data_IF_470818320693
#
_entry.id   IF_470818320693
#
_cell.length_a   1.000
_cell.length_b   1.000
_cell.length_c   1.000
_cell.angle_alpha   90.00
_cell.angle_beta   90.00
_cell.angle_gamma   90.00
#
_symmetry.space_group_name_H-M   'P 1'
#
loop_
_entity.id
_entity.type
_entity.pdbx_description
1 polymer ?
#
# COMPACT_ATOMS: atom_id res chain seq x y z
N UNK A 1 12.96 -6.92 2.07
CA UNK A 1 12.49 -6.20 0.17
C UNK A 1 11.37 -6.76 0.01
N UNK A 2 10.63 -5.73 -0.56
CA UNK A 2 8.91 -5.06 -0.80
C UNK A 2 8.80 -5.36 -2.37
N UNK A 3 8.29 -6.44 -2.75
CA UNK A 3 8.23 -5.44 -4.08
C UNK A 3 6.50 -4.84 -4.41
N UNK A 4 6.91 -3.93 -5.39
CA UNK A 4 5.70 -2.95 -5.44
C UNK A 4 5.31 -3.33 -6.64
N UNK A 5 4.05 -2.94 -6.86
CA UNK A 5 3.38 -3.16 -8.63
C UNK A 5 2.40 -1.80 -8.61
N UNK A 6 2.53 -0.91 -9.14
CA UNK A 6 1.22 0.00 -9.45
C UNK A 6 0.47 -1.42 -10.99
N UNK A 7 -1.15 -1.75 -10.51
CA UNK A 7 -1.60 -2.56 -11.54
C UNK A 7 -2.42 -1.96 -12.39
N UNK A 8 -3.37 -0.76 -12.03
CA UNK A 8 -3.69 0.28 -12.86
C UNK A 8 -3.36 1.75 -12.20
N UNK A 9 -3.63 2.16 -13.46
CA UNK A 9 -3.22 3.99 -12.98
C UNK A 9 -4.25 4.99 -13.21
N UNK A 10 -5.40 4.16 -13.96
CA UNK A 10 -6.58 5.12 -14.21
C UNK A 10 -7.22 6.06 -13.19
N UNK A 11 -8.28 6.41 -13.26
CA UNK A 11 -9.12 7.45 -12.55
C UNK A 11 -10.57 7.22 -13.20
N UNK A 12 -11.48 7.41 -12.51
CA UNK A 12 -12.99 7.49 -13.33
C UNK A 12 -13.86 6.29 -14.44
N UNK A 13 -12.66 5.98 -15.41
CA UNK A 13 -12.86 4.74 -16.05
C UNK A 13 -11.92 4.23 -16.92
N UNK A 14 -12.04 3.06 -16.98
CA UNK A 14 -11.15 1.96 -17.89
C UNK A 14 -10.86 2.26 -19.38
N UNK A 15 -9.94 3.01 -19.80
CA UNK A 15 -9.09 2.95 -21.13
C UNK A 15 -8.52 1.13 -21.47
N UNK A 16 -8.29 1.63 -22.88
CA UNK A 16 -7.81 0.46 -23.24
C UNK A 16 -6.40 -0.13 -23.42
N UNK A 17 -5.72 0.96 -22.45
CA UNK A 17 -4.21 0.96 -21.93
C UNK A 17 -3.67 0.67 -21.05
N UNK A 18 -4.98 1.44 -20.19
CA UNK A 18 -5.19 1.53 -18.43
C UNK A 18 -6.19 1.59 -17.84
N UNK A 19 -5.34 0.43 -17.30
CA UNK A 19 -6.45 -0.10 -15.55
C UNK A 19 -7.08 0.91 -14.48
N UNK A 20 -7.70 0.36 -14.15
CA UNK A 20 -8.65 1.27 -12.61
C UNK A 20 -7.53 1.13 -11.72
N UNK A 21 -7.67 1.92 -10.54
CA UNK A 21 -6.82 2.51 -9.66
C UNK A 21 -6.57 0.59 -9.00
N UNK A 22 -5.53 0.49 -8.43
CA UNK A 22 -5.23 -0.34 -8.10
C UNK A 22 -3.34 -0.81 -7.88
N UNK A 23 -2.80 -0.86 -6.29
CA UNK A 23 -1.80 -1.23 -6.20
C UNK A 23 -1.93 -2.30 -5.53
N UNK A 24 -0.98 -3.07 -5.72
CA UNK A 24 0.01 -4.49 -5.33
C UNK A 24 1.61 -4.40 -4.73
N UNK A 25 1.35 -4.95 -3.54
CA UNK A 25 2.69 -5.54 -3.08
C UNK A 25 3.16 -6.46 -2.43
N UNK A 26 4.21 -7.54 -2.23
CA UNK A 26 4.49 -8.63 -1.73
C UNK A 26 5.73 -8.10 -0.79
N UNK A 27 4.95 -8.75 0.31
CA UNK A 27 6.31 -9.42 1.70
C UNK A 27 6.04 -10.68 1.83
N UNK A 28 7.14 -11.43 1.71
CA UNK A 28 7.51 -12.69 2.96
C UNK A 28 6.01 -13.59 2.40
N UNK A 29 6.35 -13.96 1.12
CA UNK A 29 5.04 -14.95 0.96
C UNK A 29 3.21 -14.20 0.76
N UNK A 30 3.21 -13.05 1.11
CA UNK A 30 2.33 -12.53 1.48
C UNK A 30 1.78 -11.38 0.68
N UNK A 31 0.92 -11.12 0.06
CA UNK A 31 0.38 -9.68 -0.80
C UNK A 31 -0.77 -9.29 -0.19
N UNK A 32 -0.62 -7.92 -0.69
CA UNK A 32 -1.36 -6.99 -0.04
C UNK A 32 -1.92 -6.21 -1.34
N UNK A 33 -3.14 -5.90 -1.19
CA UNK A 33 -3.63 -5.15 -2.96
C UNK A 33 -4.26 -3.71 -1.92
N UNK A 34 -4.36 -2.63 -2.62
CA UNK A 34 -4.87 -1.31 -2.31
C UNK A 34 -5.87 -1.06 -3.80
N UNK A 35 -6.76 -1.02 -3.01
CA UNK A 35 -8.34 -0.77 -4.17
C UNK A 35 -8.12 -1.61 -5.08
N UNK A 36 -9.02 -2.23 -5.47
CA UNK A 36 -9.50 -3.07 -6.99
C UNK A 36 -10.37 -2.46 -7.48
N UNK A 37 -9.69 -1.85 -8.61
CA UNK A 37 -10.71 -1.30 -10.22
C UNK A 37 -10.84 -2.25 -11.10
N UNK A 38 -11.57 -1.95 -11.88
CA UNK A 38 -11.79 -3.04 -12.83
C UNK A 38 -10.27 -3.06 -14.04
N UNK A 39 -10.31 -4.06 -14.23
CA UNK A 39 -9.05 -4.68 -14.59
C UNK A 39 -8.19 -5.21 -13.77
N UNK A 40 -7.96 -4.47 -12.85
CA UNK A 40 -7.34 -5.11 -11.77
C UNK A 40 -6.90 -6.93 -11.56
N UNK A 41 -7.65 -7.69 -12.03
CA UNK A 41 -7.27 -9.38 -12.17
C UNK A 41 -6.65 -9.51 -13.60
N UNK A 42 -6.80 -8.44 -14.12
CA UNK A 42 -5.71 -8.63 -15.81
C UNK A 42 -4.83 -8.38 -15.11
N UNK A 43 -4.44 -7.13 -14.76
CA UNK A 43 -3.44 -6.67 -14.34
C UNK A 43 -2.12 -7.57 -13.69
N UNK A 44 -2.88 -8.27 -12.67
CA UNK A 44 -1.92 -9.06 -11.53
C UNK A 44 -1.55 -10.49 -12.38
N UNK A 45 -2.41 -11.08 -13.47
CA UNK A 45 -2.27 -12.13 -14.59
C UNK A 45 -1.08 -11.85 -15.46
N UNK A 46 -1.30 -10.47 -16.35
CA UNK A 46 -0.39 -10.03 -16.95
C UNK A 46 0.73 -9.85 -16.42
N UNK A 47 1.18 -9.42 -15.21
CA UNK A 47 2.42 -9.28 -14.10
C UNK A 47 2.94 -10.81 -14.12
N UNK A 48 2.21 -11.58 -13.97
CA UNK A 48 2.61 -12.64 -14.01
C UNK A 48 2.54 -13.13 -12.31
N UNK A 49 1.71 -12.22 -11.45
CA UNK A 49 1.80 -12.53 -10.06
C UNK A 49 0.61 -13.27 -9.99
N UNK A 50 0.16 -13.55 -8.78
CA UNK A 50 -0.31 -14.92 -8.28
C UNK A 50 -1.61 -14.26 -7.27
N UNK A 51 -3.10 -14.89 -7.77
CA UNK A 51 -3.81 -14.20 -6.70
C UNK A 51 -3.71 -14.77 -5.02
N UNK A 52 -3.96 -16.27 -5.06
CA UNK A 52 -3.57 -16.99 -3.98
C UNK A 52 -2.98 -16.21 -2.37
N UNK A 53 -1.46 -15.70 -3.15
CA UNK A 53 -1.39 -15.24 -1.86
C UNK A 53 -1.97 -13.46 -0.97
N UNK A 54 -2.47 -13.36 -1.57
CA UNK A 54 -3.01 -11.77 -1.32
C UNK A 54 -4.27 -12.42 -0.22
N UNK A 55 -3.56 -11.92 1.10
CA UNK A 55 -4.10 -11.62 2.70
C UNK A 55 -5.03 -11.11 2.82
N UNK A 56 -4.72 -9.01 2.19
CA UNK A 56 -5.00 -8.19 2.50
C UNK A 56 -5.53 -7.56 1.34
N UNK A 57 -6.88 -6.58 1.42
CA UNK A 57 -6.91 -5.49 0.30
C UNK A 57 -8.07 -4.29 1.52
N UNK A 58 -6.93 -3.50 1.28
CA UNK A 58 -7.14 -2.47 1.69
C UNK A 58 -8.21 -1.32 0.46
N UNK A 59 -9.20 -0.73 0.56
CA UNK A 59 -10.02 0.32 0.00
C UNK A 59 -9.81 1.23 0.61
N UNK A 60 -8.92 2.47 -0.38
CA UNK A 60 -9.68 4.02 -0.06
C UNK A 60 -10.56 4.50 0.19
N UNK A 61 -11.68 4.11 -0.53
CA UNK A 61 -12.87 4.30 -0.65
C UNK A 61 -13.75 3.26 -1.41
N UNK A 62 -15.13 3.93 -1.64
CA UNK A 62 -15.91 3.13 -2.45
C UNK A 62 -16.53 3.47 -3.73
N UNK A 63 -15.87 4.77 -4.81
CA UNK A 63 -16.07 4.53 -5.74
C UNK A 63 -15.68 3.64 -6.85
N UNK A 64 -16.87 3.79 -8.08
CA UNK A 64 -16.44 2.59 -8.85
C UNK A 64 -14.87 2.27 -9.29
N UNK A 65 -14.29 2.76 -9.62
CA UNK A 65 -12.77 2.88 -10.08
C UNK A 65 -11.77 2.31 -8.95
N UNK A 66 -12.29 2.36 -8.01
CA UNK A 66 -11.30 1.80 -7.01
C UNK A 66 -11.83 -0.12 -6.13
N UNK A 67 -12.99 -0.31 -6.08
CA UNK A 67 -13.86 -1.31 -6.12
C UNK A 67 -14.41 -2.30 -7.25
N UNK A 68 -15.03 -1.81 -8.29
CA UNK A 68 -15.47 -2.64 -9.02
C UNK A 68 -15.31 -3.95 -9.96
N UNK A 69 -13.46 -3.94 -9.94
CA UNK A 69 -12.85 -5.08 -9.89
C UNK A 69 -12.98 -6.27 -8.84
N UNK A 70 -13.65 -6.01 -7.81
CA UNK A 70 -13.35 -6.78 -6.50
C UNK A 70 -14.05 -8.18 -7.10
N UNK A 71 -15.75 -8.27 -7.47
CA UNK A 71 -16.52 -8.93 -7.44
C UNK A 71 -15.58 -10.53 -8.36
N UNK A 72 -15.29 -10.01 -9.56
CA UNK A 72 -14.46 -10.99 -10.29
C UNK A 72 -13.13 -11.70 -9.87
N UNK A 73 -11.93 -10.48 -8.76
CA UNK A 73 -11.11 -11.19 -8.44
C UNK A 73 -11.30 -12.13 -7.19
N UNK A 74 -12.71 -11.86 -6.32
CA UNK A 74 -13.05 -12.71 -5.75
C UNK A 74 -12.95 -14.29 -6.08
N UNK A 75 -13.89 -14.45 -7.12
CA UNK A 75 -13.96 -15.30 -8.13
C UNK A 75 -13.27 -16.20 -8.47
N UNK A 76 -12.00 -15.44 -9.00
CA UNK A 76 -10.81 -15.74 -9.21
C UNK A 76 -9.90 -16.29 -8.42
N UNK A 77 -9.84 -15.84 -7.14
CA UNK A 77 -9.23 -16.32 -6.18
C UNK A 77 -9.96 -17.44 -5.83
N UNK A 78 -11.23 -17.85 -5.58
CA UNK A 78 -11.57 -19.18 -5.91
C UNK A 78 -11.40 -20.24 -6.66
N UNK A 79 -11.50 -19.73 -7.68
CA UNK A 79 -11.07 -20.95 -9.08
C UNK A 79 -9.90 -21.00 -8.72
N UNK A 80 -8.76 -20.17 -7.81
CA UNK A 80 -7.45 -20.47 -7.72
C UNK A 80 -7.05 -21.26 -6.29
N UNK A 81 -7.97 -22.15 -5.87
CA UNK A 81 -8.31 -23.03 -4.67
C UNK A 81 -7.70 -22.02 -3.41
N UNK A 82 -7.76 -21.11 -3.24
CA UNK A 82 -7.53 -20.51 -2.35
C UNK A 82 -8.80 -21.14 -1.04
N UNK A 83 -8.41 -20.97 0.37
CA UNK A 83 -8.79 -21.50 1.17
C UNK A 83 -8.39 -20.91 2.62
N UNK A 84 -7.46 -20.05 2.49
CA UNK A 84 -7.17 -19.30 3.66
C UNK A 84 -8.40 -17.68 3.77
N UNK A 85 -8.22 -16.92 4.87
CA UNK A 85 -9.23 -16.27 5.10
C UNK A 85 -8.44 -14.83 4.20
N UNK A 86 -9.69 -14.17 3.95
CA UNK A 86 -8.93 -12.67 2.92
C UNK A 86 -9.73 -11.78 4.15
N UNK A 87 -8.70 -10.50 4.43
CA UNK A 87 -8.81 -9.63 5.28
C UNK A 87 -9.05 -8.39 4.14
N UNK A 88 -10.20 -7.69 4.51
CA UNK A 88 -10.77 -6.64 3.66
C UNK A 88 -10.52 -5.51 5.10
N UNK A 89 -9.89 -4.23 4.44
CA UNK A 89 -10.13 -3.38 5.63
C UNK A 89 -10.47 -1.60 4.80
N UNK A 90 -11.02 -0.95 5.52
CA UNK A 90 -11.53 -0.02 4.73
C UNK A 90 -12.77 1.01 5.44
N UNK A 91 -12.81 2.07 4.94
CA UNK A 91 -14.21 3.10 5.49
C UNK A 91 -15.57 2.28 6.11
N UNK A 92 -16.02 2.85 7.03
CA UNK A 92 -17.29 2.56 7.40
C UNK A 92 -18.45 2.21 6.76
N UNK A 93 -18.71 0.99 6.52
CA UNK A 93 -20.11 0.34 5.44
C UNK A 93 -19.05 -0.87 4.43
N UNK A 94 -18.19 -0.86 5.05
CA UNK A 94 -17.30 -1.82 4.30
C UNK A 94 -17.93 -3.42 4.40
N UNK A 95 -18.75 -3.89 5.01
CA UNK A 95 -19.20 -5.28 4.66
C UNK A 95 -20.62 -5.10 4.10
N UNK A 96 -21.24 -4.03 4.06
CA UNK A 96 -22.31 -3.31 3.10
C UNK A 96 -21.86 -3.37 1.90
N UNK A 97 -20.83 -2.64 1.44
CA UNK A 97 -20.71 -2.42 0.29
C UNK A 97 -20.44 -3.75 -0.28
N UNK A 98 -19.14 -4.83 0.20
CA UNK A 98 -18.98 -6.01 -0.27
C UNK A 98 -19.98 -6.85 -0.34
N UNK A 99 -20.72 -6.92 0.37
CA UNK A 99 -22.06 -7.80 0.30
C UNK A 99 -23.04 -7.81 -0.61
N UNK A 100 -23.18 -5.92 -1.12
CA UNK A 100 -23.94 -6.11 -2.49
C UNK A 100 -23.06 -6.51 -3.30
N UNK A 101 -22.03 -6.24 -3.70
CA UNK A 101 -21.10 -6.53 -4.63
C UNK A 101 -20.98 -7.79 -4.68
N UNK A 102 -20.76 -8.63 -4.01
CA UNK A 102 -20.62 -10.09 -4.00
C UNK A 102 -21.94 -10.80 -4.08
N UNK A 103 -23.09 -9.98 -4.76
CA UNK A 103 -24.30 -11.01 -4.87
C UNK A 103 -24.31 -12.01 -5.55
N UNK A 104 -22.86 -11.30 -7.12
CA UNK A 104 -22.96 -12.09 -8.07
C UNK A 104 -22.08 -13.27 -7.63
N UNK A 105 -21.57 -13.68 -6.63
CA UNK A 105 -20.32 -14.33 -6.36
C UNK A 105 -20.66 -14.80 -4.87
N UNK A 106 -22.27 -15.75 -4.42
CA UNK A 106 -22.82 -15.61 -2.97
C UNK A 106 -21.62 -16.41 -2.19
N UNK A 107 -20.90 -17.51 -2.65
CA UNK A 107 -20.41 -18.45 -2.06
C UNK A 107 -18.81 -18.40 -2.63
N UNK A 108 -18.24 -18.52 -1.46
CA UNK A 108 -16.86 -18.18 -1.54
C UNK A 108 -15.52 -19.44 -0.84
N UNK A 109 -14.83 -20.37 -1.45
CA UNK A 109 -14.43 -21.25 -0.73
C UNK A 109 -13.19 -20.80 0.21
N UNK A 110 -13.69 -19.64 0.83
CA UNK A 110 -12.87 -18.78 2.00
C UNK A 110 -13.27 -17.67 2.88
N UNK A 111 -13.15 -17.27 3.64
CA UNK A 111 -13.75 -16.92 4.95
C UNK A 111 -13.51 -14.94 4.38
N UNK A 112 -14.35 -14.15 4.66
CA UNK A 112 -13.78 -12.34 4.30
C UNK A 112 -13.92 -12.05 5.78
N UNK A 113 -13.23 -11.39 6.38
CA UNK A 113 -12.92 -10.60 7.18
C UNK A 113 -12.92 -8.80 6.80
N UNK A 114 -13.59 -8.24 7.68
CA UNK A 114 -13.77 -6.86 7.65
C UNK A 114 -13.36 -6.24 8.62
N UNK A 115 -12.25 -5.54 8.46
CA UNK A 115 -11.84 -4.56 9.45
C UNK A 115 -12.37 -3.12 9.00
N UNK A 116 -13.69 -2.32 9.85
CA UNK A 116 -13.29 -1.34 9.35
C UNK A 116 -12.94 -0.25 10.06
N UNK A 117 -12.63 0.66 9.16
CA UNK A 117 -11.77 2.10 9.74
C UNK A 117 -12.86 2.93 10.88
N UNK A 118 -12.45 3.07 12.03
CA UNK A 118 -13.51 3.82 12.93
C UNK A 118 -13.01 5.16 13.15
N UNK A 119 -11.48 5.49 12.62
CA UNK A 119 -10.96 6.48 13.36
C UNK A 119 -10.01 7.45 12.32
N UNK A 120 -9.90 8.61 12.47
CA UNK A 120 -9.18 9.27 11.56
C UNK A 120 -8.02 9.11 10.99
N UNK A 121 -7.46 8.58 11.87
CA UNK A 121 -5.88 7.40 11.85
C UNK A 121 -5.89 6.09 12.37
N UNK A 122 -5.47 5.12 12.22
CA UNK A 122 -5.98 3.93 12.45
C UNK A 122 -4.67 2.93 11.97
N UNK A 123 -4.25 1.90 12.85
CA UNK A 123 -2.98 0.86 12.76
C UNK A 123 -3.66 -0.09 12.55
N UNK A 124 -2.98 -1.04 11.77
CA UNK A 124 -3.26 -2.73 11.96
C UNK A 124 -2.04 -3.09 11.79
N UNK A 125 -1.97 -4.00 12.49
CA UNK A 125 -1.06 -5.20 13.14
C UNK A 125 -0.98 -6.47 12.04
N UNK A 126 -0.10 -6.37 11.28
CA UNK A 126 0.52 -7.20 10.14
C UNK A 126 1.18 -8.45 10.43
N UNK A 127 1.12 -10.02 9.80
CA UNK A 127 2.38 -10.72 10.03
C UNK A 127 3.98 -9.87 9.13
N UNK A 128 4.61 -9.68 10.44
CA UNK A 128 5.77 -8.92 9.30
C UNK A 128 5.64 -7.29 9.27
N UNK A 129 4.57 -6.86 9.04
CA UNK A 129 4.21 -5.09 8.37
C UNK A 129 3.20 -4.35 8.87
N UNK A 130 2.99 -3.48 9.29
CA UNK A 130 1.80 -2.52 9.54
C UNK A 130 1.19 -1.72 8.46
N UNK A 131 0.00 -1.22 8.86
CA UNK A 131 -0.86 -0.59 7.92
C UNK A 131 -1.32 0.45 8.61
N UNK A 132 -1.43 1.35 8.10
CA UNK A 132 -1.55 2.85 8.91
C UNK A 132 -2.72 3.23 8.06
N UNK A 133 -3.89 3.30 8.05
CA UNK A 133 -4.92 4.41 7.42
C UNK A 133 -4.73 5.44 8.12
N UNK A 134 -4.96 7.22 7.25
CA UNK A 134 -4.69 7.84 7.44
C UNK A 134 -6.04 8.68 6.84
N UNK A 135 -6.88 9.23 7.17
CA UNK A 135 -7.83 10.38 6.40
C UNK A 135 -7.47 11.30 5.84
N UNK A 136 -8.28 11.43 4.55
CA UNK A 136 -7.52 12.59 3.03
C UNK A 136 -8.90 13.37 2.79
N UNK A 137 -9.11 14.39 1.95
CA UNK A 137 -10.05 15.03 2.00
C UNK A 137 -10.54 14.71 0.35
N UNK A 138 -11.15 13.75 0.14
CA UNK A 138 -12.49 13.82 -0.94
C UNK A 138 -13.90 14.12 -0.45
N UNK A 139 -14.64 13.86 -1.68
CA UNK A 139 -16.28 13.93 -1.88
C UNK A 139 -17.03 13.06 -0.29
N UNK A 140 -16.41 11.64 -0.25
CA UNK A 140 -16.70 10.89 0.40
C UNK A 140 -15.51 10.17 1.23
N UNK A 141 -15.95 9.56 2.19
CA UNK A 141 -14.90 9.00 3.13
C UNK A 141 -13.60 8.53 2.97
N UNK A 142 -12.44 9.00 2.74
CA UNK A 142 -11.46 8.58 1.99
C UNK A 142 -10.43 8.43 2.91
N UNK A 143 -9.37 7.13 2.84
CA UNK A 143 -8.22 7.12 3.06
C UNK A 143 -7.06 7.16 2.61
N UNK A 144 -6.21 7.29 2.98
CA UNK A 144 -4.20 7.46 2.22
C UNK A 144 -3.97 5.74 3.57
N UNK A 145 -3.13 4.95 2.79
CA UNK A 145 -2.16 3.99 3.66
C UNK A 145 -0.79 4.39 3.41
N UNK A 146 -0.50 4.14 4.30
CA UNK A 146 0.93 3.57 4.98
C UNK A 146 1.45 2.14 5.10
N UNK A 147 2.56 1.65 4.22
CA UNK A 147 3.02 0.42 4.35
C UNK A 147 4.28 0.32 5.46
N UNK A 148 4.43 0.02 6.77
CA UNK A 148 5.78 0.26 7.21
C UNK A 148 6.21 -1.18 7.25
N UNK A 149 7.62 -1.71 7.44
CA UNK A 149 7.94 -2.81 7.63
C UNK A 149 9.43 -2.62 8.48
N UNK A 150 9.40 -3.39 9.91
CA UNK A 150 10.34 -2.95 10.97
C UNK A 150 11.62 -3.91 10.42
N UNK A 151 12.57 -2.94 10.62
CA UNK A 151 13.67 -4.39 10.71
C UNK A 151 14.58 -3.89 11.89
N UNK A 152 14.64 -5.20 12.58
CA UNK A 152 15.20 -5.37 14.08
C UNK A 152 16.38 -4.80 13.66
N UNK A 153 17.01 -4.98 14.95
CA UNK A 153 18.60 -4.79 15.37
C UNK A 153 19.60 -5.63 14.63
N UNK A 154 20.74 -5.33 14.37
CA UNK A 154 21.29 -6.69 14.24
C UNK A 154 21.73 -8.06 15.48
N UNK A 155 21.95 -8.75 15.28
CA UNK A 155 22.33 -9.85 16.22
C UNK A 155 23.86 -9.88 16.38
N UNK A 156 23.75 -9.26 17.95
CA UNK A 156 25.44 -9.38 18.48
C UNK A 156 25.61 -10.89 19.22
N UNK A 157 26.33 -11.78 18.62
CA UNK A 157 26.72 -12.86 19.22
C UNK A 157 27.85 -12.62 19.99
N UNK A 158 28.18 -11.80 20.47
CA UNK A 158 29.15 -11.58 21.79
C UNK A 158 28.27 -11.71 22.92
N UNK A 159 27.48 -10.70 22.93
CA UNK A 159 26.55 -10.37 23.38
C UNK A 159 25.83 -11.44 24.08
N UNK A 160 25.36 -12.58 22.85
CA UNK A 160 24.69 -13.71 23.25
C UNK A 160 25.49 -14.64 24.17
N UNK A 161 26.24 -15.35 23.58
CA UNK A 161 27.86 -15.22 24.39
C UNK A 161 27.68 -15.52 25.95
N UNK A 162 27.96 -13.95 26.22
CA UNK A 162 28.15 -13.00 27.76
C UNK A 162 27.40 -13.73 28.27
N UNK A 163 26.06 -13.81 27.68
CA UNK A 163 24.99 -13.71 28.49
C UNK A 163 24.36 -15.41 28.88
N UNK A 164 25.31 -16.26 28.40
CA UNK A 164 25.05 -17.71 28.33
C UNK A 164 23.74 -18.62 27.69
N UNK A 165 23.21 -17.18 26.64
CA UNK A 165 21.85 -17.62 25.69
C UNK A 165 22.58 -18.84 24.56
N UNK A 166 21.64 -19.74 24.94
CA UNK A 166 22.05 -21.29 23.80
C UNK A 166 21.30 -21.34 22.55
N UNK A 167 22.28 -21.87 21.51
CA UNK A 167 22.73 -21.19 20.10
C UNK A 167 21.13 -21.34 19.83
N UNK A 168 20.62 -22.73 20.28
CA UNK A 168 19.22 -22.80 19.81
C UNK A 168 18.28 -21.93 19.76
N UNK A 169 18.43 -21.23 21.17
CA UNK A 169 17.34 -19.71 21.18
C UNK A 169 17.59 -18.66 20.13
N UNK A 170 18.67 -18.52 19.50
CA UNK A 170 19.22 -17.44 18.79
C UNK A 170 18.38 -16.92 17.66
N UNK A 171 17.92 -18.39 16.57
CA UNK A 171 17.20 -17.57 15.48
C UNK A 171 15.92 -17.10 16.13
N UNK A 172 15.26 -17.53 17.14
CA UNK A 172 14.03 -17.01 17.82
C UNK A 172 13.66 -15.53 17.96
N UNK A 173 15.02 -15.44 19.01
CA UNK A 173 15.41 -14.06 19.69
C UNK A 173 15.67 -12.92 18.32
N UNK A 174 16.14 -13.29 17.19
CA UNK A 174 16.59 -12.66 16.00
C UNK A 174 15.50 -12.60 15.20
N UNK A 175 14.45 -13.03 14.95
CA UNK A 175 13.24 -12.83 14.68
C UNK A 175 12.10 -11.84 15.33
N UNK A 176 12.54 -11.63 16.78
CA UNK A 176 11.98 -10.85 17.68
C UNK A 176 10.82 -11.65 18.32
N UNK A 177 11.10 -13.12 18.38
CA UNK A 177 10.31 -13.70 19.52
C UNK A 177 10.99 -13.81 20.72
N UNK A 178 10.32 -13.97 21.86
CA UNK A 178 10.39 -13.69 23.42
C UNK A 178 10.32 -15.22 23.66
N UNK A 179 11.21 -15.94 24.77
CA UNK A 179 11.09 -17.61 25.02
C UNK A 179 11.15 -17.54 26.20
N UNK A 180 10.30 -18.35 26.66
CA UNK A 180 10.83 -18.56 27.63
C UNK A 180 10.70 -20.31 28.06
N UNK A 181 11.70 -20.97 28.62
CA UNK A 181 12.47 -22.08 28.40
C UNK A 181 13.56 -21.73 29.78
N UNK A 182 13.54 -23.27 30.06
CA UNK A 182 14.01 -23.46 31.77
C UNK A 182 14.28 -22.36 32.75
N UNK A 183 13.29 -21.81 33.26
CA UNK A 183 12.91 -20.61 33.96
C UNK A 183 13.32 -19.98 33.54
N UNK A 184 13.93 -19.43 32.46
CA UNK A 184 14.27 -17.66 31.95
C UNK A 184 13.45 -17.69 30.85
N UNK A 185 13.03 -16.12 30.89
CA UNK A 185 12.71 -15.45 29.98
C UNK A 185 13.69 -14.27 29.03
N UNK A 186 14.01 -15.09 27.85
CA UNK A 186 14.77 -14.50 27.00
C UNK A 186 13.84 -13.51 26.05
N UNK A 187 14.52 -12.28 25.42
CA UNK A 187 13.97 -11.27 25.14
C UNK A 187 15.01 -10.78 24.07
N UNK A 188 14.57 -10.23 22.53
CA UNK A 188 15.00 -9.81 21.60
C UNK A 188 15.99 -8.64 22.01
N UNK A 189 15.67 -7.89 22.51
CA UNK A 189 16.62 -7.25 23.57
C UNK A 189 18.05 -7.37 24.14
N UNK A 190 17.89 -8.61 24.60
CA UNK A 190 19.11 -9.19 24.80
C UNK A 190 20.27 -9.10 24.05
N UNK A 191 19.86 -9.48 22.65
CA UNK A 191 20.86 -9.80 21.96
C UNK A 191 20.65 -9.22 20.71
N UNK A 192 19.52 -8.18 20.37
CA UNK A 192 20.03 -7.44 19.31
C UNK A 192 20.26 -6.07 19.47
N UNK A 193 21.31 -5.35 18.51
CA UNK A 193 21.02 -3.86 18.59
C UNK A 193 19.88 -2.85 18.25
N UNK A 194 20.76 -1.43 18.35
CA UNK A 194 19.32 -0.69 17.94
C UNK A 194 18.46 -0.93 16.88
N UNK A 195 17.26 -0.35 16.47
CA UNK A 195 16.49 -0.81 15.60
C UNK A 195 16.91 -0.01 14.20
N UNK A 196 17.35 -0.89 13.22
CA UNK A 196 17.68 -0.32 11.85
C UNK A 196 16.38 0.43 11.01
N UNK A 197 16.66 1.17 10.08
CA UNK A 197 15.74 1.86 9.40
C UNK A 197 14.95 0.47 8.56
N UNK A 198 13.66 0.57 8.54
CA UNK A 198 12.92 0.01 7.73
C UNK A 198 12.53 0.04 6.55
N UNK A 199 11.26 -0.56 6.10
CA UNK A 199 10.77 0.26 4.89
C UNK A 199 9.23 0.89 4.82
N UNK A 200 8.92 1.82 4.28
CA UNK A 200 8.07 2.86 4.20
C UNK A 200 8.07 3.19 2.65
N UNK A 201 6.09 2.33 2.94
CA UNK A 201 5.65 2.80 1.50
C UNK A 201 4.41 3.95 1.95
N UNK A 202 4.03 4.73 1.19
CA UNK A 202 2.81 5.97 1.60
C UNK A 202 1.60 5.75 0.25
N UNK A 203 0.89 5.62 -0.01
CA UNK A 203 0.06 5.40 -0.70
C UNK A 203 -1.61 6.45 -0.29
N UNK A 204 -1.87 7.84 -1.60
CA UNK A 204 -3.01 8.08 -1.52
C UNK A 204 -3.66 8.27 -2.93
N UNK A 205 -4.91 8.30 -3.07
CA UNK A 205 -5.51 8.87 -4.25
C UNK A 205 -6.71 9.37 -3.62
N UNK A 206 -7.51 10.29 -4.36
CA UNK A 206 -8.54 10.76 -4.11
C UNK A 206 -8.72 12.01 -3.19
N UNK A 207 -7.80 13.05 -3.24
CA UNK A 207 -7.56 14.44 -2.20
C UNK A 207 -6.95 15.48 -2.81
N UNK A 208 -7.53 16.36 -1.81
CA UNK A 208 -7.05 17.75 -1.96
C UNK A 208 -5.94 17.75 -0.50
N UNK A 209 -4.39 18.82 -0.83
CA UNK A 209 -3.27 18.66 -0.21
C UNK A 209 -3.82 18.75 1.61
N UNK A 210 -3.49 17.69 1.96
CA UNK A 210 -3.73 17.89 3.38
C UNK A 210 -2.49 17.62 4.19
N UNK A 211 -2.09 18.38 5.66
CA UNK A 211 -1.06 17.76 6.40
C UNK A 211 -1.22 16.42 6.65
N UNK A 212 -2.29 16.18 6.96
CA UNK A 212 -2.37 14.47 7.12
C UNK A 212 -1.49 13.35 6.17
N UNK A 213 -1.39 14.06 4.92
CA UNK A 213 -0.87 13.11 3.57
C UNK A 213 0.48 13.18 4.09
N UNK A 214 1.22 15.09 4.03
CA UNK A 214 2.66 14.99 4.73
C UNK A 214 3.41 14.59 5.70
N UNK A 215 2.33 14.30 6.84
CA UNK A 215 3.14 13.78 8.15
C UNK A 215 3.18 12.44 8.01
N UNK A 216 2.33 11.83 7.28
CA UNK A 216 1.86 10.06 6.69
C UNK A 216 2.93 10.10 5.79
N UNK A 217 3.36 10.58 4.76
CA UNK A 217 4.44 10.10 4.05
C UNK A 217 6.12 10.91 4.54
N UNK A 218 6.14 11.24 5.47
CA UNK A 218 7.51 12.08 5.51
C UNK A 218 8.54 10.82 5.95
N UNK A 219 9.62 11.09 5.07
CA UNK A 219 10.92 9.96 5.07
C UNK A 219 10.47 8.72 4.42
N UNK A 220 9.11 8.15 3.30
CA UNK A 220 8.59 7.55 2.86
C UNK A 220 9.63 7.23 1.83
N UNK A 221 10.35 5.77 1.79
CA UNK A 221 10.87 5.29 0.62
C UNK A 221 10.45 5.36 -0.31
N UNK A 222 9.00 5.16 -1.03
CA UNK A 222 8.65 5.16 -2.30
C UNK A 222 6.92 5.91 -1.40
N UNK A 223 6.67 6.84 -1.92
CA UNK A 223 5.35 7.58 -1.76
C UNK A 223 4.63 7.55 -3.32
N UNK A 224 3.91 7.15 -3.39
CA UNK A 224 2.53 6.79 -4.43
C UNK A 224 1.24 7.78 -4.43
N UNK A 225 1.35 8.77 -5.00
CA UNK A 225 0.09 9.73 -4.80
C UNK A 225 -0.81 9.62 -6.43
N UNK A 226 -2.14 10.05 -5.97
CA UNK A 226 -2.66 10.45 -6.95
C UNK A 226 -2.20 12.08 -7.77
N UNK A 227 -2.20 12.01 -8.99
CA UNK A 227 -2.01 12.98 -10.28
C UNK A 227 -3.02 13.13 -11.04
N UNK A 228 -4.13 13.67 -11.17
CA UNK A 228 -5.37 13.56 -11.49
C UNK A 228 -5.12 15.01 -12.71
N UNK A 229 -4.03 15.55 -12.87
CA UNK A 229 -4.23 16.86 -13.96
C UNK A 229 -2.81 17.10 -13.95
N UNK A 230 -2.01 17.09 -14.97
CA UNK A 230 -0.75 17.47 -15.26
C UNK A 230 -0.85 19.12 -15.78
N UNK A 231 -2.10 19.49 -16.12
CA UNK A 231 -2.35 20.95 -16.93
C UNK A 231 -2.17 21.77 -15.74
N UNK A 232 -1.32 22.94 -15.39
CA UNK A 232 -1.68 24.03 -14.46
C UNK A 232 -2.77 24.78 -14.33
N UNK A 233 -3.52 24.56 -15.50
CA UNK A 233 -4.68 25.26 -15.60
C UNK A 233 -6.54 24.61 -15.58
N UNK A 234 -5.87 23.32 -14.90
CA UNK A 234 -6.60 22.53 -14.47
C UNK A 234 -6.85 22.49 -12.84
N UNK A 235 -6.21 23.38 -12.24
CA UNK A 235 -6.43 23.64 -10.71
C UNK A 235 -7.28 23.82 -10.18
N UNK A 236 -8.00 24.82 -10.96
CA UNK A 236 -9.52 24.91 -10.55
C UNK A 236 -10.50 23.91 -10.06
N UNK A 237 -10.24 23.36 -11.40
CA UNK A 237 -10.96 21.66 -11.74
C UNK A 237 -10.39 20.41 -10.39
N UNK A 238 -10.06 20.89 -10.17
CA UNK A 238 -8.83 19.79 -9.27
C UNK A 238 -9.70 20.05 -7.35
N UNK A 239 -9.72 21.76 -7.31
CA UNK A 239 -9.74 22.49 -6.10
C UNK A 239 -11.45 21.40 -5.89
N UNK A 240 -12.34 21.20 -7.74
CA UNK A 240 -14.10 21.45 -7.38
C UNK A 240 -13.86 19.97 -7.22
N UNK A 241 -13.75 19.12 -7.62
CA UNK A 241 -13.54 17.28 -7.77
C UNK A 241 -12.88 16.45 -6.34
N UNK A 242 -11.84 17.60 -5.85
CA UNK A 242 -11.39 17.29 -4.78
C UNK A 242 -10.32 16.23 -4.86
N UNK A 243 -9.20 16.94 -5.98
CA UNK A 243 -8.37 16.30 -6.57
C UNK A 243 -7.09 16.63 -6.36
N UNK A 244 -5.67 16.54 -6.82
CA UNK A 244 -4.66 17.13 -7.20
C UNK A 244 -4.29 17.05 -8.71
N UNK A 245 -3.43 18.08 -8.99
CA UNK A 245 -2.53 18.51 -9.61
C UNK A 245 -1.07 17.51 -9.67
N UNK A 246 -0.66 17.14 -10.56
CA UNK A 246 1.21 16.81 -10.53
C UNK A 246 1.85 17.73 -9.85
N UNK A 247 1.96 19.20 -9.46
CA UNK A 247 2.69 19.74 -9.02
C UNK A 247 2.17 19.81 -7.60
N UNK A 248 0.93 19.72 -6.84
CA UNK A 248 0.47 19.58 -5.70
C UNK A 248 0.77 18.38 -4.99
N UNK A 249 1.01 17.58 -6.00
CA UNK A 249 1.67 16.15 -4.85
C UNK A 249 3.28 16.16 -5.19
N UNK A 250 4.14 17.01 -6.18
CA UNK A 250 5.24 17.00 -6.26
C UNK A 250 5.84 17.78 -4.89
N UNK A 251 4.98 18.36 -4.48
CA UNK A 251 4.90 20.09 -3.19
C UNK A 251 5.10 18.95 -2.30
N UNK A 252 3.99 18.17 -1.91
CA UNK A 252 3.89 17.30 -0.90
C UNK A 252 4.82 16.52 -0.16
N UNK A 253 5.51 15.67 -1.65
CA UNK A 253 6.53 15.03 -1.77
C UNK A 253 7.33 15.57 -1.22
N UNK A 254 8.14 16.52 -1.67
CA UNK A 254 8.83 17.20 -0.98
C UNK A 254 9.07 17.57 -0.19
N UNK A 255 8.23 18.30 0.41
CA UNK A 255 7.80 18.74 1.79
C UNK A 255 8.17 17.68 2.86
N UNK A 256 7.57 16.25 2.88
CA UNK A 256 7.92 15.24 3.32
C UNK A 256 9.11 14.20 3.32
N UNK A 257 10.20 15.01 2.45
CA UNK A 257 11.36 14.45 2.32
C UNK A 257 11.08 12.68 1.67
N UNK A 258 10.26 12.58 0.79
CA UNK A 258 10.01 11.28 0.48
C UNK A 258 11.48 11.00 -0.54
N UNK A 259 12.22 9.61 -0.59
CA UNK A 259 12.81 9.06 -1.53
C UNK A 259 12.88 9.45 -2.91
N UNK A 260 11.49 8.70 -3.18
CA UNK A 260 10.71 8.81 -4.55
C UNK A 260 8.86 8.92 -4.59
N UNK A 261 8.70 9.63 -5.68
CA UNK A 261 7.37 9.57 -5.55
C UNK A 261 6.92 9.07 -7.32
N UNK A 262 5.51 8.22 -7.17
CA UNK A 262 5.02 7.80 -8.63
C UNK A 262 3.80 8.65 -8.25
N UNK A 263 3.77 9.17 -9.52
CA UNK A 263 1.91 9.86 -9.60
C UNK A 263 1.38 8.42 -10.62
N UNK A 264 -0.49 8.78 -10.15
CA UNK A 264 -0.69 7.71 -10.22
C UNK A 264 -2.63 8.30 -10.65
N UNK A 265 -3.76 7.80 -10.64
CA UNK A 265 -5.15 7.73 -10.88
C UNK A 265 -4.85 9.53 -11.99
N UNK A 266 -4.56 9.10 -12.76
CA UNK A 266 -4.98 9.90 -14.04
C UNK A 266 -6.32 9.83 -14.26
N UNK A 267 -6.71 11.44 -14.76
CA UNK A 267 -7.48 11.28 -15.99
C UNK A 267 -8.03 11.11 -16.95
N UNK A 268 -9.18 10.07 -17.24
CA UNK A 268 -9.03 9.57 -18.41
C UNK A 268 -8.89 10.59 -19.78
N UNK A 269 -8.87 12.05 -19.60
CA UNK A 269 -8.16 13.33 -20.67
C UNK A 269 -6.80 13.09 -20.48
N UNK A 270 -6.40 13.01 -19.79
CA UNK A 270 -4.85 13.03 -19.66
C UNK A 270 -3.99 11.64 -20.32
N UNK A 271 -3.87 11.66 -21.12
CA UNK A 271 -3.33 10.22 -21.97
C UNK A 271 -1.50 10.11 -22.21
N UNK A 272 -0.59 11.60 -21.38
CA UNK A 272 0.53 11.52 -22.01
C UNK A 272 1.05 12.26 -20.74
N UNK A 273 0.80 11.49 -19.78
CA UNK A 273 1.65 12.09 -18.26
C UNK A 273 2.74 12.67 -18.48
N UNK A 274 4.10 12.36 -19.26
CA UNK A 274 4.95 12.13 -19.69
C UNK A 274 5.63 13.45 -19.98
N UNK A 275 5.02 14.66 -20.47
CA UNK A 275 4.49 15.57 -21.15
C UNK A 275 4.87 16.71 -20.21
N UNK A 276 4.78 16.41 -18.84
CA UNK A 276 4.48 17.05 -17.69
C UNK A 276 5.40 17.50 -16.63
N UNK A 277 6.17 15.73 -16.78
CA UNK A 277 7.23 15.64 -15.72
C UNK A 277 8.13 16.67 -15.99
N UNK A 278 8.88 17.03 -16.76
CA UNK A 278 10.18 18.06 -16.88
C UNK A 278 10.04 19.49 -15.85
N UNK A 279 8.68 19.86 -15.61
CA UNK A 279 8.72 20.79 -14.84
C UNK A 279 8.03 20.26 -13.16
N UNK A 280 7.71 18.80 -13.21
CA UNK A 280 7.43 18.08 -12.13
C UNK A 280 8.53 18.01 -11.50
N UNK A 281 9.86 16.90 -12.24
CA UNK A 281 11.09 16.70 -11.75
C UNK A 281 11.80 18.23 -11.08
N UNK A 282 11.47 19.51 -11.95
CA UNK A 282 11.97 20.59 -10.74
C UNK A 282 12.06 20.72 -9.41
N UNK A 283 10.49 20.29 -8.77
CA UNK A 283 10.19 20.17 -7.56
C UNK A 283 10.73 19.11 -6.63
N UNK A 284 10.89 17.84 -7.44
CA UNK A 284 11.19 16.21 -7.14
C UNK A 284 12.11 15.76 -8.12
N UNK A 285 13.23 16.09 -8.23
CA UNK A 285 13.86 15.05 -8.82
C UNK A 285 13.77 13.58 -9.56
N UNK A 286 13.57 12.56 -8.32
CA UNK A 286 12.83 11.67 -8.05
C UNK A 286 11.35 11.01 -8.24
N UNK A 287 10.91 12.12 -9.32
CA UNK A 287 9.13 11.55 -10.10
C UNK A 287 9.29 10.78 -10.94
N UNK A 288 8.48 10.09 -10.66
CA UNK A 288 8.05 9.28 -11.96
C UNK A 288 6.58 9.45 -12.21
N UNK A 289 6.03 9.33 -13.82
CA UNK A 289 4.73 8.93 -13.91
C UNK A 289 4.54 7.75 -13.92
N UNK A 290 4.02 7.36 -13.03
CA UNK A 290 3.18 5.78 -12.88
C UNK A 290 2.79 5.23 -14.18
N UNK A 291 2.87 3.82 -14.60
CA UNK A 291 2.49 3.66 -15.69
C UNK A 291 1.65 1.46 -14.80
N UNK A 292 0.89 1.21 -15.49
CA UNK A 292 0.26 -0.19 -15.07
C UNK A 292 1.48 -0.73 -15.28
N UNK A 293 1.10 -1.99 -14.69
CA UNK A 293 2.55 -3.01 -14.36
C UNK A 293 3.93 -2.62 -13.85
N UNK A 294 4.20 -1.36 -14.19
CA UNK A 294 5.17 -0.45 -12.78
C UNK A 294 5.63 -1.01 -12.16
N UNK A 295 7.01 -1.43 -11.63
CA UNK A 295 7.31 -1.79 -10.39
C UNK A 295 9.01 -1.76 -10.01
N UNK A 296 8.78 -1.87 -8.57
CA UNK A 296 9.96 -1.60 -8.13
C UNK A 296 10.01 -2.59 -6.91
N UNK A 297 11.33 -3.13 -6.47
CA UNK A 297 11.78 -4.04 -5.24
C UNK A 297 12.09 -2.76 -4.46
N UNK A 298 11.63 -2.50 -3.11
CA UNK A 298 12.18 -1.80 -1.96
C UNK A 298 13.03 -2.70 -1.11
N UNK A 299 14.71 -2.09 -0.91
CA UNK A 299 15.19 -2.71 -0.07
C UNK A 299 15.51 -2.10 1.19
N UNK A 300 16.14 -3.28 2.35
CA UNK A 300 16.23 -2.44 3.18
C UNK A 300 17.78 -1.34 3.23
N UNK A 301 17.81 -0.21 3.42
CA UNK A 301 19.14 0.56 3.20
C UNK A 301 20.06 -0.34 3.79
N UNK A 302 21.13 -0.31 3.13
CA UNK A 302 22.24 -0.82 3.85
C UNK A 302 22.87 0.00 4.93
N UNK A 303 23.52 -0.90 6.07
CA UNK A 303 23.64 -0.26 7.14
C UNK A 303 25.25 0.53 6.97
#
# INVERSE_FOLDING_TARGET
MLDVCLLGTGGMMPLPYRWLTSLMMRYNGSSILIDCGEGTQIAIKEKGWSFKPIDVICFTHFHGDHISGLPGLLLTMGNADRKEPLTLIGPRGLEKVVGALRVIAPELPFELRFLEIGEPQQTFEMKGYRIRAFRVNHNVTCYGYTVEIDRAGKFDVDRAKSQEIPQKYWRFLQKGETIEAEGWILTPDMVLGAPRKGIKLTYCTDTRPTKSIQDNAKGADLFICEGMYGETDKAKKAVEYKHMTFYEAARIARDAEVKEMWLTHYSPSLTRPEEYMDEVRRILPRTKAGKDRMSVNLEFPEA
#
